data_IF_537548720934
#
_entry.id   IF_537548720934
#
_cell.length_a   1.000
_cell.length_b   1.000
_cell.length_c   1.000
_cell.angle_alpha   90.00
_cell.angle_beta   90.00
_cell.angle_gamma   90.00
#
_symmetry.space_group_name_H-M   'P 1'
#
loop_
_entity.id
_entity.type
_entity.pdbx_description
1 polymer ?
#
# COMPACT_ATOMS: atom_id res chain seq x y z
N UNK A 1 6.27 32.49 5.25
CA UNK A 1 7.23 32.22 6.31
C UNK A 1 7.18 31.86 7.74
N UNK A 2 5.54 32.25 8.25
CA UNK A 2 5.86 31.37 9.92
C UNK A 2 5.32 29.62 9.52
N UNK A 3 4.76 29.14 8.85
CA UNK A 3 4.32 27.95 9.08
C UNK A 3 5.34 27.05 8.96
N UNK A 4 6.52 26.94 8.77
CA UNK A 4 7.82 26.10 8.47
C UNK A 4 7.93 26.04 9.79
N UNK A 5 8.14 26.64 10.99
CA UNK A 5 8.53 26.61 12.33
C UNK A 5 7.38 25.37 13.26
N UNK A 6 6.17 25.85 12.77
CA UNK A 6 4.80 25.10 13.77
C UNK A 6 4.91 23.49 13.61
N UNK A 7 5.22 23.20 12.47
CA UNK A 7 5.48 21.70 12.22
C UNK A 7 6.45 21.09 13.63
N UNK A 8 7.89 21.49 13.41
CA UNK A 8 8.71 20.90 14.60
C UNK A 8 8.28 21.39 15.84
N UNK A 9 7.76 22.59 16.01
CA UNK A 9 7.34 23.38 17.14
C UNK A 9 5.97 22.22 17.93
N UNK A 10 5.20 21.76 17.17
CA UNK A 10 4.30 20.71 17.01
C UNK A 10 4.65 19.22 17.64
N UNK A 11 5.68 19.03 17.13
CA UNK A 11 5.97 17.60 17.61
C UNK A 11 6.73 18.04 18.70
N UNK A 12 7.67 18.82 19.30
CA UNK A 12 8.32 19.02 20.17
C UNK A 12 7.13 19.20 21.79
N UNK A 13 6.48 20.04 21.14
CA UNK A 13 4.97 19.93 21.97
C UNK A 13 4.79 18.66 22.35
N UNK A 14 4.25 17.81 21.10
CA UNK A 14 3.87 16.49 21.50
C UNK A 14 4.94 15.56 22.84
N UNK A 15 5.94 15.85 22.44
CA UNK A 15 6.83 14.86 23.05
C UNK A 15 7.04 15.26 24.35
N UNK A 16 6.87 16.42 24.77
CA UNK A 16 6.71 17.19 25.69
C UNK A 16 5.29 16.24 26.47
N UNK A 17 4.68 16.30 26.00
CA UNK A 17 3.46 15.56 26.66
C UNK A 17 3.27 14.33 26.85
N UNK A 18 4.47 13.62 26.44
CA UNK A 18 5.00 11.72 26.15
C UNK A 18 5.59 11.81 27.57
N UNK A 19 6.92 12.98 27.05
CA UNK A 19 7.85 13.20 28.48
C UNK A 19 7.05 12.93 29.82
N UNK A 20 6.10 14.14 30.04
CA UNK A 20 4.87 13.81 30.94
C UNK A 20 4.47 12.85 31.43
N UNK A 21 3.95 12.43 30.72
CA UNK A 21 3.15 10.94 30.82
C UNK A 21 3.98 10.43 31.63
N UNK A 22 5.64 10.02 31.22
CA UNK A 22 6.26 8.99 31.73
C UNK A 22 6.60 9.34 33.29
N UNK A 23 6.64 10.24 33.76
CA UNK A 23 6.52 11.37 35.04
C UNK A 23 5.37 11.35 35.91
N UNK A 24 3.97 11.12 35.05
CA UNK A 24 3.05 11.52 36.13
C UNK A 24 2.05 10.20 36.15
N UNK A 25 2.40 9.32 34.80
CA UNK A 25 2.18 7.87 34.68
C UNK A 25 2.22 6.60 36.09
N UNK A 26 1.47 5.64 35.84
CA UNK A 26 1.79 4.75 37.03
C UNK A 26 3.22 4.64 36.31
N UNK A 27 4.10 3.54 37.20
CA UNK A 27 5.67 3.60 37.39
C UNK A 27 5.21 1.99 36.71
N UNK A 28 6.48 1.56 36.63
CA UNK A 28 6.70 0.11 35.74
C UNK A 28 6.63 -0.92 36.86
N UNK A 29 6.65 -1.89 36.73
CA UNK A 29 6.76 -3.19 37.96
C UNK A 29 8.20 -3.44 38.23
N UNK A 30 8.71 -2.18 37.74
CA UNK A 30 10.46 -2.62 38.39
C UNK A 30 10.74 -1.01 39.12
N UNK A 31 9.75 -0.27 39.42
CA UNK A 31 9.63 1.23 39.62
C UNK A 31 10.50 2.26 39.22
N UNK A 32 10.12 1.83 37.78
CA UNK A 32 11.13 2.97 36.54
C UNK A 32 10.25 3.87 35.64
N UNK A 33 10.89 4.91 35.04
CA UNK A 33 9.66 5.77 34.18
C UNK A 33 9.21 5.29 33.02
N UNK A 34 8.18 5.21 32.48
CA UNK A 34 8.05 5.10 31.61
C UNK A 34 7.96 5.88 30.08
N UNK A 35 9.05 5.69 29.34
CA UNK A 35 9.52 6.32 28.01
C UNK A 35 8.93 5.37 27.42
N UNK A 36 8.05 6.48 26.56
CA UNK A 36 7.12 5.83 25.32
C UNK A 36 8.10 5.31 24.32
N UNK A 37 7.85 4.65 23.54
CA UNK A 37 8.26 4.78 22.05
C UNK A 37 7.99 5.87 20.96
N UNK A 38 7.15 6.65 21.21
CA UNK A 38 6.84 7.44 20.32
C UNK A 38 7.76 8.70 20.70
N UNK A 39 8.23 9.12 21.56
CA UNK A 39 9.38 9.77 21.47
C UNK A 39 10.87 10.14 20.64
N UNK A 40 11.23 9.03 20.52
CA UNK A 40 12.11 8.91 19.40
C UNK A 40 11.57 9.08 18.28
N UNK A 41 10.49 8.90 17.90
CA UNK A 41 9.58 8.96 16.50
C UNK A 41 9.15 10.23 16.40
N UNK A 42 8.84 10.97 17.44
CA UNK A 42 8.35 12.39 17.03
C UNK A 42 9.89 13.15 16.85
N UNK A 43 10.88 12.77 17.70
CA UNK A 43 12.44 13.57 17.85
C UNK A 43 12.75 13.28 16.57
N UNK A 44 13.00 12.36 16.04
CA UNK A 44 13.11 11.88 14.84
C UNK A 44 12.52 12.74 13.41
N UNK A 45 11.20 12.62 13.60
CA UNK A 45 10.35 13.55 12.89
C UNK A 45 10.68 15.16 12.45
N UNK A 46 10.96 15.52 13.88
CA UNK A 46 11.20 16.41 14.37
C UNK A 46 12.49 17.34 13.13
N UNK A 47 13.89 16.66 13.50
CA UNK A 47 14.84 17.12 12.87
C UNK A 47 14.45 16.66 11.57
N UNK A 48 14.08 15.75 11.16
CA UNK A 48 13.78 15.42 9.77
C UNK A 48 13.33 16.44 8.95
N UNK A 49 12.07 17.05 9.80
CA UNK A 49 11.57 18.04 9.03
C UNK A 49 12.22 19.23 9.22
N UNK A 50 13.00 19.80 10.29
CA UNK A 50 13.69 20.92 10.46
C UNK A 50 14.96 20.98 9.19
N UNK A 51 15.90 19.71 9.16
CA UNK A 51 16.54 19.44 7.98
C UNK A 51 16.06 19.58 6.39
N UNK A 52 14.88 18.53 6.11
CA UNK A 52 14.42 18.42 4.90
C UNK A 52 12.92 19.85 5.03
N UNK A 53 13.32 20.55 4.62
CA UNK A 53 12.25 21.45 4.21
C UNK A 53 10.94 21.52 3.33
N UNK A 54 11.61 20.02 2.32
CA UNK A 54 10.37 19.87 1.47
C UNK A 54 9.30 18.96 1.60
N UNK A 55 8.22 18.60 0.96
CA UNK A 55 7.51 18.27 0.92
C UNK A 55 7.44 16.65 1.51
N UNK A 56 8.50 16.05 1.12
CA UNK A 56 9.18 14.73 1.90
C UNK A 56 9.41 14.73 3.41
N UNK A 57 9.86 15.79 4.03
CA UNK A 57 10.14 15.74 5.58
C UNK A 57 8.14 16.50 5.94
N UNK A 58 7.42 16.88 5.04
CA UNK A 58 5.85 16.70 5.63
C UNK A 58 5.32 15.65 5.67
N UNK A 59 5.28 14.87 4.64
CA UNK A 59 4.97 13.22 4.74
C UNK A 59 6.19 12.47 5.52
N UNK A 60 6.84 12.56 5.51
CA UNK A 60 7.68 11.78 6.76
C UNK A 60 6.88 12.21 8.16
N UNK A 61 6.74 13.41 8.50
CA UNK A 61 6.24 13.88 9.43
C UNK A 61 5.02 13.48 9.79
N UNK A 62 3.86 13.50 8.98
CA UNK A 62 2.61 13.16 9.24
C UNK A 62 2.83 11.53 9.46
N UNK A 63 3.72 10.68 8.71
CA UNK A 63 3.54 9.25 9.50
C UNK A 63 3.93 8.72 10.58
N UNK A 64 4.79 9.95 11.02
CA UNK A 64 4.98 9.76 12.36
C UNK A 64 4.02 10.05 13.44
N UNK A 65 3.34 11.22 13.10
CA UNK A 65 2.11 11.99 13.60
C UNK A 65 1.16 10.73 14.30
N UNK A 66 0.83 9.72 12.85
CA UNK A 66 0.11 9.12 12.56
C UNK A 66 0.40 7.79 12.97
N UNK A 67 1.48 7.47 13.61
CA UNK A 67 1.91 6.14 14.43
C UNK A 67 1.91 6.64 15.96
N UNK A 68 1.87 7.62 16.16
CA UNK A 68 2.16 7.97 17.81
C UNK A 68 0.92 8.70 17.71
N UNK A 69 -0.01 9.00 17.25
CA UNK A 69 -1.46 8.71 17.36
C UNK A 69 -2.24 7.32 17.83
N UNK A 70 -2.02 6.62 16.75
CA UNK A 70 -2.35 5.25 16.89
C UNK A 70 -1.61 4.81 18.47
N UNK A 71 -0.67 4.70 18.51
CA UNK A 71 -0.01 3.99 19.73
C UNK A 71 -0.94 4.91 20.99
N UNK A 72 -1.04 6.25 20.83
CA UNK A 72 -1.77 6.71 21.89
C UNK A 72 -2.74 6.00 22.34
N UNK A 73 -3.83 5.65 20.99
CA UNK A 73 -5.09 5.48 21.51
C UNK A 73 -4.96 4.04 22.08
N UNK A 74 -4.27 3.52 21.24
CA UNK A 74 -4.11 1.92 22.23
C UNK A 74 -3.57 2.07 23.28
N UNK A 75 -3.15 2.74 24.20
CA UNK A 75 -2.91 3.16 24.84
C UNK A 75 -3.53 3.82 25.97
N UNK A 76 -4.80 4.03 25.60
CA UNK A 76 -5.89 4.59 26.80
C UNK A 76 -6.37 6.09 26.69
N UNK A 77 -5.97 6.68 25.32
CA UNK A 77 -5.64 7.84 25.33
C UNK A 77 -7.34 8.80 25.42
N UNK A 78 -8.43 8.06 25.30
CA UNK A 78 -9.86 8.56 25.22
C UNK A 78 -10.03 9.10 26.81
N UNK A 79 -10.03 7.95 28.11
CA UNK A 79 -9.88 7.80 29.70
C UNK A 79 -9.03 9.07 30.18
N UNK A 80 -7.69 8.91 29.42
CA UNK A 80 -6.71 10.18 29.96
C UNK A 80 -6.96 11.72 29.94
N UNK A 81 -7.70 12.01 28.87
CA UNK A 81 -8.19 13.19 28.39
C UNK A 81 -9.53 13.73 29.34
N UNK A 82 -10.34 12.70 29.75
CA UNK A 82 -11.23 13.22 30.37
C UNK A 82 -10.89 13.23 32.06
N UNK A 83 -9.07 12.41 32.39
CA UNK A 83 -9.09 12.93 33.82
C UNK A 83 -9.26 11.76 34.49
N UNK A 84 -9.45 10.23 33.91
CA UNK A 84 -9.81 9.39 34.40
C UNK A 84 -8.87 9.31 35.48
N UNK A 85 -7.77 8.91 35.05
CA UNK A 85 -6.02 8.65 35.72
C UNK A 85 -5.77 10.26 36.14
N UNK A 86 -6.20 10.96 36.81
CA UNK A 86 -6.16 12.25 37.27
C UNK A 86 -5.59 13.34 36.28
N UNK A 87 -5.68 14.77 36.83
CA UNK A 87 -5.59 15.64 36.63
C UNK A 87 -4.18 16.04 35.76
N UNK A 88 -3.02 15.32 36.20
CA UNK A 88 -1.70 15.49 35.64
C UNK A 88 -1.56 14.92 34.54
N UNK A 89 -1.95 13.15 34.63
CA UNK A 89 -2.21 12.43 33.23
C UNK A 89 -2.98 13.48 31.97
N UNK A 90 -4.03 13.96 32.49
CA UNK A 90 -4.69 14.61 31.65
C UNK A 90 -4.32 16.31 30.97
N UNK A 91 -4.00 16.32 32.09
CA UNK A 91 -2.91 17.64 31.24
C UNK A 91 -1.85 17.15 30.46
N UNK A 92 -0.89 16.13 30.60
CA UNK A 92 0.12 15.76 29.80
C UNK A 92 -0.36 15.21 28.40
N UNK A 93 -1.37 14.71 28.53
CA UNK A 93 -2.32 13.63 26.72
C UNK A 93 -2.78 15.36 26.23
N UNK A 94 -3.50 16.20 27.00
CA UNK A 94 -3.95 17.40 26.15
C UNK A 94 -2.76 18.58 25.85
N UNK A 95 -1.63 18.19 25.93
CA UNK A 95 -0.16 19.09 25.45
C UNK A 95 0.34 18.24 24.31
N UNK A 96 0.16 16.63 24.65
CA UNK A 96 0.33 15.63 23.61
C UNK A 96 -0.27 15.58 22.44
N UNK A 97 -1.72 15.76 22.50
CA UNK A 97 -2.88 16.06 21.51
C UNK A 97 -2.87 17.31 21.09
N UNK A 98 -2.91 18.04 21.57
CA UNK A 98 -2.31 19.53 20.76
C UNK A 98 -1.42 19.97 20.15
N UNK A 99 -0.13 19.06 20.52
CA UNK A 99 0.99 18.84 19.51
C UNK A 99 1.06 18.06 18.44
N UNK A 100 0.29 16.88 18.57
CA UNK A 100 -0.31 16.39 17.39
C UNK A 100 -0.57 17.10 16.25
N UNK A 101 -1.79 17.77 16.63
CA UNK A 101 -2.95 18.01 15.91
C UNK A 101 -2.16 19.53 15.74
N UNK A 102 -1.11 20.08 15.64
CA UNK A 102 -0.57 21.34 15.60
C UNK A 102 0.44 20.65 14.22
N UNK A 103 1.18 20.29 14.79
CA UNK A 103 2.00 19.37 13.67
C UNK A 103 1.12 18.69 12.37
N UNK A 104 0.07 17.93 12.77
CA UNK A 104 -0.85 17.66 11.61
C UNK A 104 -1.07 18.76 10.61
N UNK A 105 -1.79 19.42 10.86
CA UNK A 105 -2.01 20.63 10.13
C UNK A 105 -1.20 21.20 9.81
N UNK A 106 -0.24 21.60 10.62
CA UNK A 106 1.31 22.80 9.58
C UNK A 106 1.42 21.87 8.26
N UNK A 107 1.41 20.27 8.90
CA UNK A 107 2.56 19.43 7.67
C UNK A 107 1.17 19.25 6.22
N UNK A 108 0.04 19.12 6.74
CA UNK A 108 -1.13 18.79 5.85
C UNK A 108 -0.66 20.32 4.37
N UNK A 109 -1.00 21.64 5.81
CA UNK A 109 -0.86 22.81 4.92
C UNK A 109 0.61 22.71 4.10
N UNK A 110 1.51 22.25 4.26
CA UNK A 110 2.71 22.10 3.54
C UNK A 110 2.38 21.64 2.16
N UNK A 111 1.98 20.61 2.35
CA UNK A 111 1.75 19.85 1.68
C UNK A 111 0.70 20.63 0.53
N UNK A 112 0.10 21.16 0.79
CA UNK A 112 -1.67 21.33 0.08
C UNK A 112 -0.45 23.16 -0.32
N UNK A 113 0.14 23.89 0.11
CA UNK A 113 0.33 24.77 -0.35
C UNK A 113 1.61 25.28 -1.35
N UNK A 114 2.22 24.31 -0.75
CA UNK A 114 3.78 24.30 -1.41
C UNK A 114 4.85 25.15 -0.95
N UNK A 115 5.43 25.25 -0.68
CA UNK A 115 6.99 26.05 -0.28
C UNK A 115 7.19 26.92 -1.92
N UNK A 116 7.44 28.15 -1.57
CA UNK A 116 7.41 29.40 -2.52
C UNK A 116 9.17 28.65 -3.19
N UNK A 117 9.16 28.33 -4.22
CA UNK A 117 10.36 27.70 -4.68
C UNK A 117 12.10 28.69 -4.62
N UNK A 118 12.70 28.47 -4.24
CA UNK A 118 13.81 28.92 -4.04
C UNK A 118 14.59 28.53 -5.30
N UNK A 119 14.73 29.05 -5.77
CA UNK A 119 15.52 29.04 -7.60
C UNK A 119 17.23 28.57 -6.76
N UNK A 120 17.60 27.64 -7.10
CA UNK A 120 18.97 27.08 -6.90
C UNK A 120 19.44 26.27 -8.00
N UNK A 121 20.16 26.66 -8.27
CA UNK A 121 20.54 26.33 -10.27
C UNK A 121 21.82 25.19 -10.10
N UNK A 122 21.44 24.10 -8.91
CA UNK A 122 22.73 23.45 -8.82
C UNK A 122 21.62 22.01 -9.59
N UNK A 123 22.13 21.39 -10.11
CA UNK A 123 21.86 20.00 -10.63
C UNK A 123 21.40 19.00 -9.68
N UNK A 124 19.98 19.27 -9.20
CA UNK A 124 19.64 18.36 -7.71
C UNK A 124 19.35 16.90 -7.99
N UNK A 125 20.76 16.25 -7.46
CA UNK A 125 20.30 14.73 -7.68
C UNK A 125 18.68 14.33 -7.54
N UNK A 126 18.18 14.10 -8.64
CA UNK A 126 16.88 13.51 -8.66
C UNK A 126 16.70 12.20 -8.16
N UNK A 127 16.25 12.35 -6.53
CA UNK A 127 15.63 11.57 -5.57
C UNK A 127 14.01 10.97 -5.91
N UNK A 128 13.48 11.59 -6.53
CA UNK A 128 12.25 11.03 -6.89
C UNK A 128 11.77 9.86 -6.87
N UNK A 129 12.52 8.88 -7.33
CA UNK A 129 12.70 7.65 -7.95
C UNK A 129 12.94 6.63 -6.55
N UNK A 130 13.62 7.01 -5.23
CA UNK A 130 13.31 6.83 -4.10
C UNK A 130 12.11 6.86 -3.27
N UNK A 131 11.30 7.91 -3.65
CA UNK A 131 10.15 7.55 -2.97
C UNK A 131 8.99 6.74 -3.58
N UNK A 132 9.39 6.46 -5.00
CA UNK A 132 8.40 5.53 -5.79
C UNK A 132 8.64 4.17 -5.32
N UNK A 133 10.10 3.83 -4.91
CA UNK A 133 10.75 2.66 -4.28
C UNK A 133 10.26 2.54 -3.18
N UNK A 134 10.35 3.43 -2.31
CA UNK A 134 10.13 3.08 -0.51
C UNK A 134 8.44 2.87 -0.70
N UNK A 135 7.23 3.78 -1.32
CA UNK A 135 6.20 3.89 -1.01
C UNK A 135 5.56 3.11 -2.01
N UNK A 136 5.90 2.37 -3.42
CA UNK A 136 5.79 0.84 -3.60
C UNK A 136 5.97 -0.13 -2.65
N UNK A 137 7.13 -0.30 -1.92
CA UNK A 137 7.47 -1.16 -0.54
C UNK A 137 6.10 -1.55 -0.03
N UNK A 138 5.97 0.01 0.65
CA UNK A 138 4.73 0.20 1.56
C UNK A 138 3.59 0.15 1.43
N UNK A 139 2.84 0.15 0.08
CA UNK A 139 2.06 -0.08 -0.39
C UNK A 139 1.21 -1.37 -0.55
N UNK A 140 2.20 -2.01 -1.02
CA UNK A 140 2.21 -3.52 -1.31
C UNK A 140 2.11 -3.88 0.35
N UNK A 141 3.10 -4.10 1.35
CA UNK A 141 2.57 -4.19 2.50
C UNK A 141 1.33 -4.14 2.82
N UNK A 142 0.93 -2.67 2.87
CA UNK A 142 -0.12 -2.52 2.75
C UNK A 142 -1.17 -3.33 2.10
N UNK A 143 -1.33 -2.96 1.19
CA UNK A 143 -2.46 -3.22 0.26
C UNK A 143 -2.71 -5.15 0.88
N UNK A 144 -1.53 -5.64 0.38
CA UNK A 144 -1.68 -6.88 0.62
C UNK A 144 -2.42 -7.55 2.08
N UNK A 145 -1.78 -6.64 2.95
CA UNK A 145 -1.98 -7.42 4.74
C UNK A 145 -2.69 -6.61 5.72
N UNK A 146 -2.07 -5.33 5.68
CA UNK A 146 -2.41 -4.30 6.78
C UNK A 146 -3.60 -3.93 6.32
N UNK A 147 -3.97 -3.24 5.17
CA UNK A 147 -5.01 -3.03 4.68
C UNK A 147 -6.31 -3.67 5.28
N UNK A 148 -6.50 -4.90 4.98
CA UNK A 148 -7.72 -5.69 5.51
C UNK A 148 -7.69 -6.41 6.98
N UNK A 149 -6.83 -5.83 7.75
CA UNK A 149 -6.30 -5.79 8.95
C UNK A 149 -7.04 -7.06 10.01
N UNK A 150 -6.55 -8.18 9.22
CA UNK A 150 -7.30 -9.59 9.54
C UNK A 150 -6.56 -10.20 10.46
N UNK A 151 -5.01 -9.73 10.95
CA UNK A 151 -4.23 -10.58 11.39
C UNK A 151 -3.96 -9.89 13.19
N UNK A 152 -3.66 -10.47 13.76
CA UNK A 152 -3.59 -10.24 15.12
C UNK A 152 -2.04 -9.31 15.84
N UNK A 153 -1.85 -8.89 14.74
CA UNK A 153 -0.80 -7.44 14.60
C UNK A 153 -1.45 -6.20 14.78
N UNK A 154 -2.91 -6.30 14.69
CA UNK A 154 -3.80 -5.06 13.68
C UNK A 154 -3.39 -4.37 15.28
N UNK A 155 -3.19 -3.11 15.03
CA UNK A 155 -3.47 -2.00 16.07
C UNK A 155 -2.28 -2.35 17.25
N UNK A 156 -1.34 -3.36 16.61
CA UNK A 156 -0.04 -3.31 17.61
C UNK A 156 1.28 -2.44 16.75
N UNK A 157 1.98 -1.27 17.71
CA UNK A 157 2.74 -0.42 16.51
C UNK A 157 4.27 -1.37 16.08
N UNK A 158 4.58 -2.38 17.10
CA UNK A 158 5.50 -2.69 16.85
C UNK A 158 5.13 -4.07 15.26
N UNK A 159 3.89 -4.95 15.60
CA UNK A 159 3.40 -5.69 14.67
C UNK A 159 3.62 -5.05 13.08
N UNK A 160 3.26 -4.02 13.19
CA UNK A 160 2.69 -3.22 12.13
C UNK A 160 3.94 -2.74 11.29
N UNK A 161 4.77 -1.66 12.23
CA UNK A 161 6.13 -2.00 11.87
C UNK A 161 7.00 -2.86 11.27
N UNK A 162 6.92 -4.32 11.94
CA UNK A 162 7.66 -5.31 11.46
C UNK A 162 7.07 -6.02 10.43
N UNK A 163 5.54 -5.60 10.35
CA UNK A 163 4.80 -6.64 8.83
C UNK A 163 5.05 -5.33 7.56
N UNK A 164 5.48 -3.67 7.97
CA UNK A 164 5.72 -3.48 6.69
C UNK A 164 6.87 -3.88 6.26
N UNK A 165 8.00 -3.89 7.15
CA UNK A 165 9.11 -4.47 6.65
C UNK A 165 9.22 -5.54 5.49
N UNK A 166 8.59 -6.99 6.53
CA UNK A 166 8.84 -8.31 5.80
C UNK A 166 7.74 -8.45 4.57
N UNK A 167 6.53 -7.67 4.69
CA UNK A 167 5.65 -7.80 4.05
C UNK A 167 6.29 -6.88 2.54
N UNK A 168 6.52 -5.70 2.64
CA UNK A 168 7.23 -5.18 1.81
C UNK A 168 8.63 -5.70 0.74
N UNK A 169 9.51 -6.50 1.62
CA UNK A 169 10.27 -7.52 1.23
C UNK A 169 9.35 -8.48 0.01
N UNK A 170 8.35 -9.40 1.01
CA UNK A 170 7.32 -10.70 0.55
C UNK A 170 6.69 -10.19 -0.52
N UNK A 171 5.73 -8.82 -0.63
CA UNK A 171 5.28 -8.52 -1.91
C UNK A 171 5.86 -7.09 -2.43
N UNK A 172 5.95 -5.98 -1.89
CA UNK A 172 7.10 -5.23 -2.44
C UNK A 172 8.25 -5.54 -3.41
N UNK A 173 9.20 -6.01 -3.07
CA UNK A 173 9.75 -6.32 -3.66
C UNK A 173 9.72 -7.20 -5.60
N UNK A 174 8.94 -8.40 -5.02
CA UNK A 174 8.69 -8.61 -6.57
C UNK A 174 7.68 -7.79 -7.24
N UNK A 175 6.76 -7.02 -6.96
CA UNK A 175 6.51 -6.61 -7.12
C UNK A 175 7.20 -5.09 -7.80
N UNK A 176 8.39 -4.83 -7.27
CA UNK A 176 9.49 -4.10 -7.89
C UNK A 176 10.27 -4.60 -9.40
N UNK A 177 10.37 -6.05 -8.62
CA UNK A 177 11.17 -6.61 -9.73
C UNK A 177 10.27 -6.65 -11.06
N UNK A 178 9.26 -6.94 -10.81
CA UNK A 178 8.72 -7.62 -12.14
C UNK A 178 7.94 -6.18 -12.73
N UNK A 179 7.90 -5.22 -11.86
CA UNK A 179 7.84 -3.37 -12.44
C UNK A 179 9.41 -3.39 -13.34
N UNK A 180 10.13 -3.75 -13.31
CA UNK A 180 11.78 -3.19 -13.30
C UNK A 180 12.14 -3.86 -14.29
N UNK A 181 11.58 -5.42 -14.53
CA UNK A 181 11.69 -6.07 -15.92
C UNK A 181 10.75 -5.58 -16.78
N UNK A 182 9.57 -5.59 -16.67
CA UNK A 182 8.41 -4.83 -17.89
C UNK A 182 8.99 -3.89 -18.39
N UNK A 183 9.22 -2.78 -17.89
CA UNK A 183 9.81 -1.65 -18.02
C UNK A 183 11.66 -0.93 -18.78
N UNK A 184 12.14 -2.15 -18.43
CA UNK A 184 13.80 -2.86 -18.76
C UNK A 184 13.15 -3.11 -20.14
N UNK A 185 12.13 -4.00 -20.46
CA UNK A 185 11.86 -5.04 -22.05
C UNK A 185 11.27 -3.74 -22.67
N UNK A 186 10.74 -2.38 -22.36
CA UNK A 186 9.64 -1.38 -22.84
C UNK A 186 7.92 -2.34 -23.05
N UNK A 187 8.19 -3.37 -22.02
CA UNK A 187 6.74 -3.79 -22.07
C UNK A 187 5.47 -3.24 -21.20
N UNK A 188 4.16 -3.16 -21.86
CA UNK A 188 2.67 -2.76 -21.02
C UNK A 188 2.67 -3.24 -19.97
N UNK A 189 1.79 -2.44 -19.29
CA UNK A 189 0.52 -2.77 -18.16
C UNK A 189 -0.42 -4.47 -18.43
N UNK A 190 -0.32 -4.89 -19.43
CA UNK A 190 -0.66 -6.19 -19.74
C UNK A 190 -0.08 -7.75 -19.36
N UNK A 191 1.48 -6.87 -19.78
CA UNK A 191 2.77 -8.04 -19.42
C UNK A 191 2.76 -7.73 -18.11
N UNK A 192 2.32 -6.66 -17.80
CA UNK A 192 2.63 -6.26 -16.14
C UNK A 192 1.91 -7.01 -15.20
N UNK A 193 1.08 -7.04 -15.47
CA UNK A 193 -0.21 -7.73 -14.90
C UNK A 193 -0.46 -9.26 -15.34
N UNK A 194 0.41 -9.98 -16.39
CA UNK A 194 0.09 -11.10 -16.26
C UNK A 194 1.56 -12.00 -15.11
N UNK A 195 2.60 -10.98 -15.21
CA UNK A 195 3.43 -11.06 -14.06
C UNK A 195 3.20 -10.63 -12.40
N UNK A 196 1.94 -9.96 -12.68
CA UNK A 196 1.43 -10.03 -10.73
C UNK A 196 0.15 -11.07 -10.66
N UNK A 197 -0.68 -11.89 -11.96
CA UNK A 197 -0.85 -13.29 -11.75
C UNK A 197 -0.12 -13.83 -11.42
N UNK A 198 1.61 -14.11 -12.63
CA UNK A 198 2.55 -15.40 -11.77
C UNK A 198 2.97 -15.06 -10.44
N UNK A 199 2.95 -13.67 -9.74
CA UNK A 199 3.46 -13.85 -8.57
C UNK A 199 2.64 -14.15 -7.55
N UNK A 200 1.38 -13.83 -7.84
CA UNK A 200 -0.28 -13.66 -6.90
C UNK A 200 -0.29 -15.17 -6.77
N UNK A 201 -0.46 -16.17 -7.83
CA UNK A 201 -0.47 -17.71 -7.86
C UNK A 201 1.27 -18.33 -7.03
N UNK A 202 2.35 -17.31 -7.04
CA UNK A 202 3.28 -18.06 -6.99
C UNK A 202 3.14 -18.17 -4.95
N UNK A 203 2.58 -16.73 -4.82
CA UNK A 203 2.80 -16.77 -3.45
C UNK A 203 1.81 -17.27 -2.58
N UNK A 204 0.17 -17.82 -3.27
CA UNK A 204 -0.68 -18.58 -2.85
C UNK A 204 -0.22 -20.08 -2.76
N UNK A 205 0.14 -20.39 -4.00
CA UNK A 205 -0.23 -22.06 -4.53
C UNK A 205 1.77 -22.32 -4.04
N UNK A 206 2.56 -21.77 -4.09
CA UNK A 206 4.58 -22.37 -3.78
C UNK A 206 4.45 -21.26 -2.50
N UNK A 207 4.23 -20.65 -2.26
CA UNK A 207 5.11 -20.01 -0.55
C UNK A 207 4.57 -20.13 0.10
N UNK A 208 3.32 -19.51 0.70
CA UNK A 208 2.31 -19.98 1.82
C UNK A 208 1.50 -20.81 1.33
N UNK A 209 1.41 -21.73 0.18
CA UNK A 209 0.63 -22.65 0.29
C UNK A 209 -0.69 -22.56 0.89
N UNK A 210 -1.46 -21.76 1.24
CA UNK A 210 -3.17 -20.93 1.46
C UNK A 210 -3.78 -21.49 0.81
N UNK A 211 -3.65 -21.38 -0.91
CA UNK A 211 -4.75 -22.72 -1.77
C UNK A 211 -4.79 -23.56 -1.02
N UNK A 212 -4.17 -24.42 -0.80
CA UNK A 212 -3.96 -26.04 -0.77
C UNK A 212 -4.36 -26.27 0.63
N UNK A 213 -4.46 -25.44 1.69
CA UNK A 213 -4.57 -25.16 3.28
C UNK A 213 -6.05 -25.82 3.84
N UNK A 214 -6.42 -27.22 4.23
CA UNK A 214 -7.14 -27.76 4.76
C UNK A 214 -8.16 -26.96 5.77
N UNK A 215 -7.00 -26.29 6.82
CA UNK A 215 -7.21 -25.24 7.75
C UNK A 215 -6.27 -24.60 7.41
N UNK A 216 -6.76 -23.26 7.63
CA UNK A 216 -5.49 -21.96 7.76
C UNK A 216 -5.69 -21.07 9.35
N UNK A 217 -4.77 -21.64 10.09
CA UNK A 217 -4.43 -21.12 11.21
C UNK A 217 -5.39 -21.03 11.96
N UNK A 218 -6.32 -22.14 12.45
CA UNK A 218 -7.46 -22.44 12.90
C UNK A 218 -8.44 -20.92 12.56
N UNK A 219 -8.50 -20.66 11.74
CA UNK A 219 -9.51 -19.07 10.75
C UNK A 219 -11.06 -19.92 11.03
N UNK A 220 -11.56 -19.24 11.88
CA UNK A 220 -13.28 -19.47 11.78
C UNK A 220 -14.26 -19.00 10.54
N UNK A 221 -14.46 -19.93 9.83
CA UNK A 221 -15.31 -19.51 9.16
C UNK A 221 -14.49 -20.20 7.18
N UNK A 222 -13.39 -20.93 7.60
CA UNK A 222 -12.74 -21.28 7.05
C UNK A 222 -13.04 -22.27 5.87
N UNK A 223 -13.55 -23.22 6.35
CA UNK A 223 -14.61 -24.06 5.72
C UNK A 223 -15.71 -23.74 5.07
N UNK A 224 -16.17 -22.52 5.73
CA UNK A 224 -17.58 -22.30 4.85
C UNK A 224 -16.98 -21.61 3.57
N UNK A 225 -15.55 -20.77 3.92
CA UNK A 225 -15.23 -20.52 2.09
C UNK A 225 -14.64 -21.57 1.52
N UNK A 226 -13.93 -22.44 2.04
CA UNK A 226 -13.65 -23.46 1.11
C UNK A 226 -14.32 -24.66 0.69
N UNK A 227 -15.25 -25.36 1.47
CA UNK A 227 -16.12 -26.41 0.80
C UNK A 227 -17.11 -26.26 -0.44
N UNK A 228 -17.83 -24.86 -0.21
CA UNK A 228 -19.01 -24.88 -1.29
C UNK A 228 -17.99 -24.95 -2.49
N UNK A 229 -17.24 -24.61 -2.74
CA UNK A 229 -16.43 -24.43 -3.88
C UNK A 229 -14.96 -25.77 -4.37
N UNK A 230 -15.08 -26.09 -3.04
CA UNK A 230 -14.13 -27.37 -3.43
C UNK A 230 -13.92 -28.00 -4.92
N UNK A 231 -12.72 -28.15 -5.85
CA UNK A 231 -12.97 -29.16 -6.66
C UNK A 231 -11.64 -29.94 -5.63
N UNK A 232 -12.26 -30.77 -5.46
CA UNK A 232 -11.59 -32.22 -5.28
C UNK A 232 -10.45 -32.72 -5.71
N UNK A 233 -10.50 -33.01 -7.05
CA UNK A 233 -9.35 -33.17 -7.65
C UNK A 233 -8.05 -32.47 -7.99
N UNK A 234 -8.37 -31.15 -7.43
CA UNK A 234 -6.73 -30.15 -7.44
C UNK A 234 -6.96 -29.75 -6.06
N UNK A 235 -7.79 -30.40 -5.18
CA UNK A 235 -7.07 -29.89 -3.62
C UNK A 235 -7.47 -28.62 -3.16
N UNK A 236 -8.16 -27.48 -3.92
CA UNK A 236 -8.47 -26.25 -3.30
C UNK A 236 -9.85 -25.84 -3.75
N UNK A 237 -10.07 -24.93 -3.44
CA UNK A 237 -11.52 -24.02 -4.05
C UNK A 237 -11.26 -23.09 -4.75
N UNK A 238 -12.81 -22.77 -5.14
CA UNK A 238 -12.79 -21.88 -5.92
C UNK A 238 -12.81 -20.57 -6.07
N UNK A 239 -13.15 -20.35 -4.86
CA UNK A 239 -12.87 -19.09 -4.04
C UNK A 239 -12.01 -19.08 -3.40
N UNK A 240 -11.14 -19.51 -3.10
CA UNK A 240 -10.07 -19.24 -2.40
C UNK A 240 -9.09 -18.94 -3.60
N UNK A 241 -9.13 -19.76 -4.93
CA UNK A 241 -8.25 -19.30 -5.78
C UNK A 241 -8.62 -17.90 -6.38
N UNK A 242 -9.72 -17.55 -6.64
CA UNK A 242 -10.14 -16.42 -6.83
C UNK A 242 -9.58 -14.92 -6.03
N UNK A 243 -10.03 -15.57 -4.46
CA UNK A 243 -9.69 -14.68 -3.51
C UNK A 243 -8.11 -14.08 -3.27
N UNK A 244 -7.61 -15.61 -3.33
CA UNK A 244 -5.98 -15.01 -3.14
C UNK A 244 -5.34 -15.10 -4.40
N UNK A 245 -5.12 -15.20 -5.41
CA UNK A 245 -5.06 -14.95 -6.62
C UNK A 245 -5.08 -13.85 -7.63
N UNK A 246 -6.28 -12.98 -7.30
CA UNK A 246 -6.79 -12.17 -7.80
C UNK A 246 -7.00 -11.03 -7.03
N UNK A 247 -7.02 -11.36 -5.90
CA UNK A 247 -6.69 -10.34 -4.84
C UNK A 247 -5.01 -10.09 -4.78
N UNK A 248 -3.93 -10.84 -4.84
CA UNK A 248 -2.60 -10.04 -4.86
C UNK A 248 -2.10 -9.83 -6.09
N UNK A 249 -2.77 -9.69 -7.36
CA UNK A 249 -2.44 -9.38 -8.73
C UNK A 249 -3.35 -7.71 -8.37
N UNK A 250 -4.45 -7.55 -7.50
CA UNK A 250 -4.85 -6.24 -7.50
C UNK A 250 -4.49 -5.49 -6.22
N UNK A 251 -4.21 -6.21 -4.99
CA UNK A 251 -3.98 -5.22 -3.83
C UNK A 251 -2.51 -5.24 -3.80
N UNK A 252 -1.84 -6.28 -3.52
CA UNK A 252 -0.46 -6.55 -3.23
C UNK A 252 0.53 -5.97 -4.37
N UNK A 253 0.38 -5.94 -5.75
CA UNK A 253 1.14 -5.61 -6.83
C UNK A 253 0.07 -4.17 -7.51
N UNK A 254 -0.99 -4.41 -8.68
CA UNK A 254 -0.95 -4.06 -9.57
C UNK A 254 -1.16 -2.26 -8.65
N UNK A 255 -1.75 -2.39 -8.03
CA UNK A 255 -2.77 -1.16 -7.33
C UNK A 255 -1.19 -0.37 -6.69
N UNK A 256 -0.95 -0.36 -5.81
CA UNK A 256 0.70 -0.38 -5.50
C UNK A 256 1.40 0.12 -6.61
N UNK A 257 2.23 -0.23 -7.57
CA UNK A 257 2.42 0.09 -8.67
C UNK A 257 1.72 1.14 -9.39
N UNK A 258 0.43 1.38 -9.74
CA UNK A 258 -0.19 2.35 -10.16
C UNK A 258 -0.30 3.29 -9.82
N UNK A 259 -0.09 3.29 -8.67
CA UNK A 259 -0.25 4.61 -7.28
C UNK A 259 1.10 5.25 -7.63
N UNK A 260 2.38 3.95 -7.29
CA UNK A 260 3.32 4.68 -7.10
C UNK A 260 3.82 5.21 -8.65
N UNK A 261 3.69 4.86 -9.90
CA UNK A 261 3.99 5.30 -11.34
C UNK A 261 3.53 6.78 -11.35
N UNK A 262 2.15 6.92 -10.83
CA UNK A 262 1.72 8.37 -11.22
C UNK A 262 2.17 9.29 -10.40
N UNK A 263 2.94 9.26 -9.43
CA UNK A 263 3.82 9.54 -8.68
C UNK A 263 4.61 10.80 -9.21
N UNK A 264 5.11 10.26 -10.06
CA UNK A 264 6.22 10.90 -11.07
C UNK A 264 6.65 10.63 -12.68
N UNK A 265 5.25 11.21 -13.09
CA UNK A 265 4.92 10.55 -14.18
C UNK A 265 6.37 10.21 -15.14
N UNK A 266 7.20 11.47 -15.64
CA UNK A 266 8.61 11.13 -15.83
C UNK A 266 9.15 9.90 -16.20
N UNK A 267 8.74 9.46 -14.40
CA UNK A 267 9.73 8.32 -14.41
C UNK A 267 8.67 6.67 -14.97
N UNK A 268 7.61 7.04 -14.80
CA UNK A 268 6.48 5.60 -14.81
C UNK A 268 7.04 4.73 -15.70
N UNK A 269 7.21 5.41 -16.84
CA UNK A 269 8.14 3.63 -18.17
C UNK A 269 9.60 3.97 -18.04
N UNK A 270 10.37 4.44 -17.05
CA UNK A 270 11.83 4.31 -16.65
C UNK A 270 12.23 3.50 -16.21
N UNK A 271 13.19 2.60 -15.86
CA UNK A 271 13.73 1.54 -14.65
C UNK A 271 14.20 2.51 -13.41
N UNK A 272 13.66 2.05 -12.22
CA UNK A 272 14.03 2.88 -11.11
C UNK A 272 15.09 1.89 -10.29
N UNK A 273 15.51 1.20 -10.57
CA UNK A 273 16.72 -0.01 -9.62
C UNK A 273 18.31 0.53 -11.06
N UNK A 274 19.17 0.55 -10.26
CA UNK A 274 20.35 0.00 -10.92
C UNK A 274 20.68 -1.08 -10.74
N UNK A 275 21.23 -2.41 -11.15
CA UNK A 275 22.16 -3.28 -10.75
C UNK A 275 21.54 -3.91 -9.54
N UNK A 276 22.48 -2.77 -8.42
CA UNK A 276 22.69 -3.21 -7.25
C UNK A 276 21.18 -3.28 -6.42
N UNK A 277 20.64 -1.94 -6.52
CA UNK A 277 19.01 -1.99 -6.47
C UNK A 277 18.60 -3.41 -6.96
N UNK A 278 18.45 -3.60 -8.14
CA UNK A 278 17.72 -5.00 -8.01
C UNK A 278 18.08 -6.36 -7.72
N UNK A 279 19.80 -6.42 -7.00
CA UNK A 279 20.25 -7.25 -6.35
C UNK A 279 19.44 -7.71 -4.97
N UNK A 280 19.55 -6.29 -3.80
CA UNK A 280 18.91 -5.98 -3.25
C UNK A 280 17.45 -6.30 -2.96
N UNK A 281 16.78 -6.26 -3.65
CA UNK A 281 15.49 -6.24 -3.92
C UNK A 281 14.97 -8.25 -4.68
N UNK A 282 16.13 -8.94 -5.42
CA UNK A 282 16.10 -10.21 -5.31
C UNK A 282 16.26 -10.72 -4.00
N UNK A 283 17.27 -10.28 -3.25
CA UNK A 283 17.68 -10.77 -2.10
C UNK A 283 17.15 -10.59 -0.90
N UNK A 284 16.29 -9.72 -0.76
CA UNK A 284 15.07 -9.00 0.11
C UNK A 284 13.52 -10.06 -0.26
N UNK A 285 13.64 -10.43 -1.27
CA UNK A 285 12.05 -11.15 -1.42
C UNK A 285 12.49 -12.23 -1.31
N UNK A 286 13.89 -13.26 -1.91
CA UNK A 286 14.27 -14.71 -1.63
C UNK A 286 14.02 -14.26 -0.18
N UNK A 287 14.65 -13.84 0.75
CA UNK A 287 14.89 -14.18 2.30
C UNK A 287 13.50 -14.36 2.78
N UNK A 288 12.49 -13.46 2.47
CA UNK A 288 11.09 -13.08 3.42
C UNK A 288 10.51 -14.65 2.29
N UNK A 289 10.63 -15.02 1.30
CA UNK A 289 9.89 -16.10 0.75
C UNK A 289 10.77 -17.74 1.62
N UNK A 290 12.11 -17.58 2.03
CA UNK A 290 12.62 -18.45 2.59
C UNK A 290 12.17 -18.39 3.80
N UNK A 291 11.38 -17.33 4.32
CA UNK A 291 11.01 -17.22 6.02
C UNK A 291 9.81 -18.46 5.98
N UNK A 292 8.82 -17.63 5.03
CA UNK A 292 7.53 -18.74 4.59
C UNK A 292 7.75 -20.15 4.45
N UNK A 293 8.07 -20.11 3.26
CA UNK A 293 8.47 -21.88 3.02
C UNK A 293 9.15 -22.64 4.08
N UNK A 294 9.70 -22.25 5.02
CA UNK A 294 10.44 -23.35 6.06
C UNK A 294 9.47 -23.19 7.15
N UNK A 295 8.37 -22.63 7.06
CA UNK A 295 7.23 -22.90 8.29
C UNK A 295 6.61 -23.74 7.95
N UNK A 296 6.53 -25.02 8.98
CA UNK A 296 5.58 -26.19 8.59
C UNK A 296 4.42 -25.59 8.53
N UNK A 297 3.34 -24.77 9.34
CA UNK A 297 2.60 -23.95 8.81
C UNK A 297 1.54 -23.48 7.34
N UNK A 298 2.85 -23.40 6.64
CA UNK A 298 2.80 -23.06 5.25
C UNK A 298 3.29 -24.11 4.51
N UNK A 299 3.33 -25.42 4.48
CA UNK A 299 3.32 -26.87 3.73
C UNK A 299 2.47 -27.45 3.76
N UNK A 300 1.57 -26.90 3.18
CA UNK A 300 -0.21 -27.57 2.79
C UNK A 300 0.21 -28.19 1.31
N UNK A 301 0.67 -28.50 0.20
CA UNK A 301 0.35 -28.86 -0.62
C UNK A 301 1.36 -29.56 -1.55
N UNK A 302 0.86 -30.55 -2.17
CA UNK A 302 1.13 -32.08 -2.45
C UNK A 302 1.81 -31.81 -3.37
N UNK A 303 3.44 -32.79 -3.58
CA UNK A 303 4.13 -32.43 -4.81
C UNK A 303 3.57 -32.32 -6.38
N UNK A 304 2.38 -32.74 -6.36
CA UNK A 304 1.45 -33.00 -7.66
C UNK A 304 1.31 -30.95 -8.02
N UNK A 305 0.29 -30.82 -6.83
CA UNK A 305 -0.13 -29.18 -6.48
C UNK A 305 0.81 -28.32 -7.15
N UNK A 306 2.13 -28.29 -6.25
CA UNK A 306 3.20 -27.69 -5.89
C UNK A 306 4.21 -27.42 -7.80
N UNK A 307 4.05 -28.73 -8.14
CA UNK A 307 4.30 -28.77 -10.02
C UNK A 307 3.64 -28.10 -10.73
N UNK A 308 2.18 -28.52 -10.65
CA UNK A 308 1.07 -27.93 -11.37
C UNK A 308 1.13 -26.45 -11.43
N UNK A 309 1.40 -25.83 -10.29
CA UNK A 309 1.06 -24.77 -9.59
C UNK A 309 1.75 -23.75 -10.10
N UNK A 310 3.71 -24.30 -10.42
CA UNK A 310 5.23 -24.07 -11.35
C UNK A 310 5.35 -24.11 -12.32
N UNK A 311 3.94 -25.18 -12.86
CA UNK A 311 3.80 -24.88 -14.60
C UNK A 311 3.40 -23.54 -14.91
N UNK A 312 1.96 -23.27 -14.27
CA UNK A 312 0.86 -22.32 -14.34
C UNK A 312 1.70 -20.99 -13.80
N UNK A 313 2.49 -20.76 -13.08
CA UNK A 313 3.24 -19.71 -12.92
C UNK A 313 4.48 -19.43 -13.94
N UNK A 314 4.80 -20.80 -15.47
CA UNK A 314 5.30 -20.31 -16.01
C UNK A 314 5.22 -20.26 -17.18
N UNK A 315 3.67 -20.27 -17.12
CA UNK A 315 2.73 -20.66 -18.37
C UNK A 315 2.73 -18.49 -18.27
N UNK A 316 2.52 -18.27 -17.47
CA UNK A 316 1.64 -16.42 -17.04
C UNK A 316 2.94 -15.94 -17.31
N UNK A 317 4.21 -16.24 -16.86
CA UNK A 317 5.40 -15.70 -17.03
C UNK A 317 5.64 -15.74 -19.06
N UNK A 318 5.41 -17.04 -19.46
CA UNK A 318 5.90 -16.95 -20.99
C UNK A 318 4.66 -16.44 -21.80
N UNK A 319 3.39 -16.46 -21.03
CA UNK A 319 2.47 -15.58 -21.67
C UNK A 319 2.45 -13.92 -21.69
N UNK A 320 3.39 -13.34 -20.77
CA UNK A 320 3.36 -11.92 -20.03
C UNK A 320 4.44 -11.88 -21.59
N UNK A 321 5.45 -12.27 -21.11
CA UNK A 321 6.75 -12.51 -22.33
C UNK A 321 6.07 -12.33 -23.94
N UNK A 322 5.05 -13.14 -24.47
CA UNK A 322 4.81 -12.85 -25.60
C UNK A 322 3.84 -11.82 -25.85
N UNK A 323 3.08 -11.32 -24.93
CA UNK A 323 2.26 -10.34 -24.72
C UNK A 323 3.12 -9.08 -24.77
N UNK A 324 3.99 -9.14 -24.27
CA UNK A 324 5.05 -7.50 -24.29
C UNK A 324 5.95 -7.57 -25.52
N UNK A 325 6.36 -8.74 -26.20
CA UNK A 325 7.17 -8.55 -27.44
C UNK A 325 6.14 -8.18 -28.45
N UNK A 326 5.23 -8.05 -28.67
CA UNK A 326 3.62 -7.55 -29.73
C UNK A 326 4.28 -6.11 -29.32
N UNK A 327 5.29 -5.35 -30.25
CA UNK A 327 4.96 -4.01 -30.21
C UNK A 327 3.70 -3.41 -30.65
N UNK A 328 3.18 -2.58 -29.52
CA UNK A 328 1.97 -1.88 -29.96
C UNK A 328 2.34 -0.35 -30.10
N UNK A 329 2.59 0.30 -31.48
CA UNK A 329 2.56 1.69 -32.02
C UNK A 329 1.08 2.51 -30.83
N UNK A 330 1.76 2.68 -30.15
CA UNK A 330 0.68 4.12 -29.21
C UNK A 330 0.20 5.32 -30.45
N UNK A 331 -1.10 4.75 -30.77
CA UNK A 331 -1.80 5.67 -31.65
C UNK A 331 -2.18 6.71 -30.12
N UNK A 332 -1.92 7.50 -30.12
CA UNK A 332 -2.49 8.96 -29.58
C UNK A 332 -3.98 9.13 -30.71
N UNK A 333 -5.27 8.22 -29.68
CA UNK A 333 -6.42 8.77 -30.11
C UNK A 333 -6.61 10.24 -30.46
N UNK A 334 -6.51 10.75 -31.66
CA UNK A 334 -6.92 12.42 -32.06
C UNK A 334 -8.78 12.19 -31.88
N UNK A 335 -8.80 13.32 -31.14
CA UNK A 335 -10.74 13.57 -31.00
C UNK A 335 -11.37 12.64 -30.22
N UNK A 336 -11.00 12.18 -29.51
CA UNK A 336 -11.55 11.25 -28.15
C UNK A 336 -11.65 11.95 -27.12
N UNK A 337 -12.73 11.58 -26.70
CA UNK A 337 -13.55 12.88 -25.54
C UNK A 337 -12.35 11.75 -23.71
N UNK A 338 -11.87 12.69 -23.14
CA UNK A 338 -10.93 12.29 -21.66
C UNK A 338 -12.41 11.65 -21.14
N UNK A 339 -12.22 10.40 -19.96
CA UNK A 339 -13.14 9.81 -19.34
C UNK A 339 -12.83 10.81 -17.84
N UNK A 340 -14.45 10.82 -17.21
CA UNK A 340 -13.98 11.93 -15.82
C UNK A 340 -13.21 10.73 -15.15
N UNK A 341 -12.11 11.46 -14.40
CA UNK A 341 -11.41 10.16 -13.26
C UNK A 341 -12.35 10.08 -11.96
N UNK A 342 -13.36 10.47 -11.53
CA UNK A 342 -14.11 10.60 -10.79
C UNK A 342 -15.49 9.01 -11.08
N UNK A 343 -15.71 9.02 -12.48
CA UNK A 343 -16.28 8.15 -12.88
C UNK A 343 -15.31 6.50 -13.19
N UNK A 344 -14.44 6.49 -13.33
CA UNK A 344 -13.08 5.54 -13.53
C UNK A 344 -12.91 5.10 -11.71
N UNK A 345 -12.69 5.92 -10.71
CA UNK A 345 -12.86 5.67 -9.56
C UNK A 345 -14.36 5.05 -8.85
N UNK A 346 -15.29 5.73 -9.52
CA UNK A 346 -16.30 4.87 -9.03
C UNK A 346 -16.63 3.83 -9.73
N UNK A 347 -16.28 3.57 -10.60
CA UNK A 347 -16.62 2.32 -11.32
C UNK A 347 -15.89 1.30 -11.01
N UNK A 348 -14.23 1.27 -10.68
CA UNK A 348 -13.46 0.80 -10.15
C UNK A 348 -13.76 0.38 -8.61
N UNK A 349 -14.50 0.99 -7.56
CA UNK A 349 -14.74 0.96 -6.54
C UNK A 349 -16.10 0.03 -6.85
N UNK A 350 -16.87 0.15 -7.29
CA UNK A 350 -18.24 -0.66 -7.60
C UNK A 350 -17.76 -1.99 -7.73
N UNK A 351 -16.43 -1.86 -9.01
CA UNK A 351 -16.20 -3.47 -9.16
C UNK A 351 -15.45 -3.82 -8.33
N UNK A 352 -14.94 -3.49 -7.54
CA UNK A 352 -14.33 -4.01 -6.20
C UNK A 352 -14.98 -4.29 -4.82
N UNK A 353 -16.08 -3.90 -5.12
CA UNK A 353 -16.78 -4.42 -3.77
C UNK A 353 -17.98 -5.40 -4.46
N UNK A 354 -18.30 -5.65 -5.38
CA UNK A 354 -19.15 -6.61 -6.11
C UNK A 354 -18.63 -7.78 -5.20
N UNK A 355 -17.25 -8.78 -5.05
CA UNK A 355 -16.48 -9.85 -5.03
C UNK A 355 -17.12 -10.36 -3.47
N UNK A 356 -17.11 -8.72 -2.95
CA UNK A 356 -16.93 -9.03 -1.16
C UNK A 356 -18.04 -9.14 -0.67
N UNK A 357 -19.48 -8.95 -1.53
CA UNK A 357 -20.57 -8.78 -1.33
C UNK A 357 -21.53 -10.15 -1.43
N UNK A 358 -20.87 -11.03 -2.77
CA UNK A 358 -20.87 -12.54 -2.89
C UNK A 358 -20.71 -13.25 -2.10
N UNK A 359 -21.27 -14.71 -1.39
CA UNK A 359 -21.24 -15.68 -0.62
C UNK A 359 -20.30 -16.64 -1.79
N UNK A 360 -19.24 -17.13 -0.89
CA UNK A 360 -18.87 -18.06 -1.17
C UNK A 360 -19.26 -19.40 -2.13
N UNK A 361 -19.84 -19.54 -2.87
CA UNK A 361 -20.29 -20.16 -3.87
C UNK A 361 -19.75 -20.19 -4.83
N UNK A 362 -20.16 -21.48 -5.73
CA UNK A 362 -19.58 -21.32 -7.49
C UNK A 362 -20.30 -20.07 -8.22
N UNK A 363 -22.05 -19.71 -7.77
CA UNK A 363 -22.46 -18.59 -8.50
C UNK A 363 -21.68 -17.19 -7.72
N UNK A 364 -21.77 -17.11 -6.82
CA UNK A 364 -20.42 -15.90 -6.15
C UNK A 364 -19.27 -15.70 -7.09
N UNK A 365 -18.52 -16.62 -6.98
CA UNK A 365 -17.28 -17.35 -8.31
C UNK A 365 -17.53 -16.73 -9.20
N UNK A 366 -18.58 -17.04 -10.30
CA UNK A 366 -18.88 -16.46 -11.48
C UNK A 366 -18.94 -15.19 -11.42
N UNK A 367 -20.01 -14.92 -10.89
CA UNK A 367 -20.46 -13.46 -10.63
C UNK A 367 -18.98 -12.44 -10.17
N UNK A 368 -18.15 -12.87 -9.50
CA UNK A 368 -16.94 -12.43 -9.27
C UNK A 368 -15.97 -12.28 -10.41
N UNK A 369 -16.01 -13.51 -11.40
CA UNK A 369 -14.94 -13.50 -11.95
C UNK A 369 -15.48 -12.64 -12.98
N UNK A 370 -16.62 -12.91 -13.51
CA UNK A 370 -17.44 -12.29 -14.78
C UNK A 370 -17.06 -10.90 -14.32
N UNK A 371 -17.31 -9.99 -13.44
CA UNK A 371 -17.07 -8.49 -12.88
C UNK A 371 -15.73 -7.99 -13.00
N UNK A 372 -14.49 -9.07 -12.56
CA UNK A 372 -13.52 -8.25 -12.71
C UNK A 372 -12.98 -8.76 -14.39
N UNK A 373 -13.80 -9.88 -15.01
CA UNK A 373 -13.30 -9.48 -16.57
C UNK A 373 -13.73 -8.76 -17.09
N UNK A 374 -14.80 -8.18 -16.96
CA UNK A 374 -15.57 -7.12 -17.29
C UNK A 374 -15.36 -5.49 -17.41
N UNK A 375 -14.41 -5.86 -15.63
CA UNK A 375 -13.54 -4.74 -15.46
C UNK A 375 -12.67 -4.37 -16.32
N UNK A 376 -11.85 -5.39 -16.16
CA UNK A 376 -10.52 -5.41 -17.06
C UNK A 376 -10.42 -5.28 -18.65
N UNK A 377 -11.59 -6.57 -19.37
CA UNK A 377 -11.24 -5.66 -20.54
C UNK A 377 -11.92 -4.08 -20.98
N UNK A 378 -12.90 -3.61 -19.78
CA UNK A 378 -13.74 -2.57 -20.20
C UNK A 378 -12.24 -1.33 -19.67
N UNK A 379 -11.49 -1.57 -19.32
CA UNK A 379 -10.19 -0.66 -18.61
C UNK A 379 -9.49 -1.03 -19.89
N UNK A 380 -8.82 -2.01 -20.63
CA UNK A 380 -8.28 -2.46 -21.74
C UNK A 380 -8.99 -1.76 -22.66
N UNK A 381 -10.05 -1.29 -23.59
CA UNK A 381 -10.81 -1.04 -24.30
C UNK A 381 -10.89 0.78 -24.13
N UNK A 382 -11.00 0.91 -22.76
CA UNK A 382 -11.09 2.34 -22.76
C UNK A 382 -9.86 3.43 -22.71
N UNK A 383 -8.57 2.22 -22.41
CA UNK A 383 -7.28 2.65 -22.43
C UNK A 383 -6.47 2.92 -24.15
N UNK A 384 -7.40 1.85 -25.11
CA UNK A 384 -7.12 2.17 -26.61
C UNK A 384 -8.10 2.85 -27.14
N UNK A 385 -9.13 3.35 -27.20
CA UNK A 385 -9.64 4.68 -27.60
C UNK A 385 -10.08 5.29 -26.78
N UNK A 386 -9.56 5.76 -25.57
CA UNK A 386 -9.74 7.47 -24.96
C UNK A 386 -8.54 7.71 -24.83
N UNK A 387 -8.17 9.68 -24.54
CA UNK A 387 -6.98 9.52 -23.74
C UNK A 387 -7.31 8.75 -22.47
N UNK A 388 -6.38 7.72 -22.15
CA UNK A 388 -5.79 7.00 -21.21
C UNK A 388 -4.46 7.29 -20.45
N UNK A 389 -4.88 8.25 -18.97
CA UNK A 389 -3.01 8.51 -18.15
C UNK A 389 -3.18 7.43 -17.46
N UNK A 390 -2.08 7.72 -16.32
CA UNK A 390 -1.34 7.32 -15.40
C UNK A 390 -2.69 7.23 -13.75
N UNK A 391 -3.42 9.26 -14.92
CA UNK A 391 -4.58 9.31 -13.34
C UNK A 391 -5.43 8.20 -13.51
N UNK A 392 -5.51 7.97 -14.87
CA UNK A 392 -7.01 6.77 -14.50
C UNK A 392 -6.99 5.51 -14.08
N UNK A 393 -5.27 5.53 -13.97
CA UNK A 393 -5.10 4.33 -13.97
C UNK A 393 -4.58 4.12 -12.29
N UNK A 394 -4.41 5.30 -11.78
CA UNK A 394 -4.05 5.87 -10.14
C UNK A 394 -5.61 5.67 -9.71
N UNK A 395 -6.56 6.14 -10.45
CA UNK A 395 -8.02 6.41 -10.08
C UNK A 395 -8.63 4.46 -10.00
N UNK A 396 -8.20 3.85 -10.46
CA UNK A 396 -8.37 2.18 -10.50
C UNK A 396 -7.77 1.89 -9.54
N UNK A 397 -6.52 1.87 -9.56
CA UNK A 397 -6.11 1.82 -7.88
C UNK A 397 -6.75 1.73 -6.70
N UNK A 398 -6.80 3.51 -6.47
CA UNK A 398 -7.43 4.22 -5.54
C UNK A 398 -9.01 3.24 -5.24
N UNK A 399 -10.05 3.23 -6.52
CA UNK A 399 -10.92 2.52 -5.90
C UNK A 399 -10.78 1.13 -5.66
N UNK A 400 -10.37 0.17 -5.89
CA UNK A 400 -9.47 -0.97 -5.33
C UNK A 400 -9.38 -0.88 -4.30
N UNK A 401 -8.40 -0.18 -3.88
CA UNK A 401 -7.34 -0.28 -2.63
C UNK A 401 -8.87 0.37 -1.38
N UNK A 402 -9.26 1.52 -1.13
CA UNK A 402 -10.49 1.95 -0.85
C UNK A 402 -11.64 1.53 -0.47
N UNK A 403 -12.14 0.06 -1.35
CA UNK A 403 -13.16 -1.08 -0.79
C UNK A 403 -12.33 -1.99 -0.10
N UNK A 404 -11.22 -2.37 -0.29
CA UNK A 404 -10.31 -3.51 0.89
C UNK A 404 -10.56 -2.82 2.41
N UNK A 405 -9.69 -1.47 2.34
CA UNK A 405 -9.65 -0.16 3.63
C UNK A 405 -11.11 -0.39 4.11
N UNK A 406 -12.34 -0.24 3.30
CA UNK A 406 -13.46 0.21 3.72
C UNK A 406 -14.02 -1.28 4.75
N UNK A 407 -13.91 -2.31 3.67
CA UNK A 407 -14.41 -3.08 4.09
C UNK A 407 -13.94 -3.74 5.42
N UNK A 408 -12.50 -3.21 5.78
CA UNK A 408 -11.90 -3.90 7.08
C UNK A 408 -12.53 -3.13 8.18
N UNK A 409 -13.56 -2.05 8.31
CA UNK A 409 -14.73 -1.47 8.67
C UNK A 409 -15.84 -2.83 9.62
N UNK A 410 -16.21 -3.54 8.23
CA UNK A 410 -17.01 -4.45 8.51
C UNK A 410 -17.09 -5.45 9.47
N UNK A 411 -15.80 -6.68 9.61
CA UNK A 411 -15.56 -7.35 9.99
C UNK A 411 -14.27 -6.77 11.68
N UNK A 412 -14.22 -7.81 12.38
CA UNK A 412 -13.33 -7.90 12.98
C UNK A 412 -12.07 -9.06 12.82
N UNK A 413 -10.78 -8.71 13.36
CA UNK A 413 -9.34 -9.47 12.83
C UNK A 413 -10.15 -10.89 12.72
N UNK A 414 -9.70 -12.01 11.71
CA UNK A 414 -9.83 -13.70 11.53
C UNK A 414 -8.49 -13.88 12.66
N UNK A 415 -7.61 -13.56 12.79
CA UNK A 415 -6.58 -14.06 13.88
C UNK A 415 -6.50 -13.30 15.07
N UNK A 416 -6.04 -14.03 16.18
CA UNK A 416 -6.28 -13.13 17.72
C UNK A 416 -7.53 -12.69 17.97
N UNK A 417 -7.42 -12.03 19.55
CA UNK A 417 -8.71 -11.00 20.01
C UNK A 417 -8.10 -9.42 20.02
N UNK A 418 -8.40 -8.58 18.77
CA UNK A 418 -8.04 -7.60 18.97
C UNK A 418 -8.81 -6.75 19.47
N UNK A 419 -8.86 -6.01 20.49
CA UNK A 419 -9.81 -4.57 20.95
C UNK A 419 -10.51 -3.42 20.30
N UNK A 420 -11.33 -3.31 19.66
CA UNK A 420 -12.13 -2.34 19.34
C UNK A 420 -11.34 -1.45 18.89
N UNK A 421 -10.89 -0.33 20.10
CA UNK A 421 -10.29 0.65 20.01
C UNK A 421 -9.22 0.45 19.34
N UNK A 422 -7.92 -0.16 19.34
CA UNK A 422 -6.69 -0.65 18.09
C UNK A 422 -6.99 -0.66 16.81
N UNK A 423 -8.07 -1.90 16.67
CA UNK A 423 -8.58 -1.89 15.61
C UNK A 423 -9.06 -1.07 14.90
N UNK A 424 -9.91 -0.39 15.31
CA UNK A 424 -10.38 0.90 14.10
C UNK A 424 -9.53 2.20 13.96
N UNK A 425 -8.77 2.25 14.97
CA UNK A 425 -7.58 3.30 15.11
C UNK A 425 -6.31 2.77 13.99
N UNK A 426 -6.10 1.56 13.75
CA UNK A 426 -5.25 0.81 12.43
C UNK A 426 -6.31 1.03 11.15
N UNK A 427 -7.81 0.70 10.86
CA UNK A 427 -8.41 1.00 9.56
C UNK A 427 -7.84 2.45 8.99
N UNK A 428 -8.36 3.73 10.25
CA UNK A 428 -8.23 4.88 9.56
C UNK A 428 -6.84 5.16 9.33
N UNK A 429 -5.73 4.75 10.23
CA UNK A 429 -4.54 4.46 9.79
C UNK A 429 -4.29 4.26 8.35
N UNK A 430 -4.30 3.00 7.46
CA UNK A 430 -4.21 2.14 6.83
C UNK A 430 -4.92 2.65 5.60
N UNK A 431 -6.84 3.41 5.93
CA UNK A 431 -7.37 3.65 4.94
C UNK A 431 -6.68 5.02 4.53
N UNK A 432 -6.29 5.96 5.37
CA UNK A 432 -5.56 7.43 5.74
C UNK A 432 -4.28 7.39 4.48
N UNK A 433 -3.66 6.50 4.70
CA UNK A 433 -2.35 6.11 4.38
C UNK A 433 -2.49 5.79 2.62
N UNK A 434 -3.48 5.12 2.45
CA UNK A 434 -3.74 4.78 0.66
C UNK A 434 -4.54 6.08 0.03
N UNK A 435 -5.67 6.69 1.12
CA UNK A 435 -6.07 7.92 0.58
C UNK A 435 -5.11 9.57 0.24
N UNK A 436 -3.76 8.92 1.52
CA UNK A 436 -2.93 10.20 0.57
C UNK A 436 -2.38 10.15 -0.49
N UNK A 437 -1.74 8.30 -0.44
CA UNK A 437 -1.22 7.94 -1.61
C UNK A 437 -2.03 8.24 -3.43
N UNK A 438 -3.37 7.83 -3.15
CA UNK A 438 -3.84 8.57 -3.99
C UNK A 438 -4.06 9.75 -4.29
N UNK A 439 -4.02 10.74 -3.53
CA UNK A 439 -4.19 12.09 -3.62
C UNK A 439 -2.90 13.01 -3.93
N UNK A 440 -1.37 12.07 -3.35
CA UNK A 440 -0.74 12.54 -4.53
C UNK A 440 -0.52 11.76 -5.46
N UNK A 441 -0.98 10.92 -6.27
CA UNK A 441 -1.07 10.43 -7.56
C UNK A 441 -1.88 11.07 -8.41
N UNK A 442 -2.90 11.80 -7.73
CA UNK A 442 -3.93 12.37 -8.97
C UNK A 442 -3.15 14.12 -9.23
N UNK A 443 -2.81 14.62 -7.97
CA UNK A 443 -2.18 15.72 -7.86
C UNK A 443 -1.41 15.88 -8.92
N UNK A 444 -0.06 15.16 -8.83
CA UNK A 444 1.01 15.24 -9.01
C UNK A 444 1.20 15.19 -10.48
N UNK A 445 0.55 14.89 -11.32
CA UNK A 445 0.49 14.85 -12.63
C UNK A 445 0.10 16.40 -12.87
N UNK A 446 -0.65 17.21 -12.70
CA UNK A 446 -0.95 18.81 -13.20
C UNK A 446 0.15 19.84 -13.44
N UNK A 447 1.43 19.34 -12.66
CA UNK A 447 2.49 19.94 -12.99
C UNK A 447 3.17 19.69 -14.23
N UNK A 448 2.65 19.12 -15.16
CA UNK A 448 3.16 19.10 -16.69
C UNK A 448 2.24 19.39 -17.40
N UNK A 449 1.61 19.53 -17.55
CA UNK A 449 0.44 20.64 -18.76
C UNK A 449 0.41 21.61 -18.89
N UNK A 450 1.61 22.38 -17.73
CA UNK A 450 1.95 23.77 -18.04
C UNK A 450 3.52 23.89 -18.25
N UNK A 451 4.19 22.75 -19.41
CA UNK A 451 5.46 23.33 -20.01
C UNK A 451 4.78 23.54 -21.61
N UNK A 452 5.37 24.48 -21.94
CA UNK A 452 5.42 24.95 -23.32
C UNK A 452 5.77 24.33 -24.07
N UNK A 453 5.05 23.79 -24.78
CA UNK A 453 5.82 22.81 -26.13
C UNK A 453 6.98 23.73 -26.60
N UNK A 454 7.82 22.79 -26.06
CA UNK A 454 9.30 22.85 -27.00
C UNK A 454 9.14 22.14 -28.24
N UNK A 455 8.82 23.09 -29.39
CA UNK A 455 8.61 23.18 -30.90
C UNK A 455 10.07 22.56 -30.79
N UNK A 456 9.83 21.40 -31.77
CA UNK A 456 11.44 20.60 -32.53
C UNK A 456 12.08 21.27 -33.00
N UNK A 457 13.11 21.79 -32.43
CA UNK A 457 13.91 22.41 -33.70
C UNK A 457 14.52 21.66 -34.51
N UNK A 458 14.08 21.25 -35.73
CA UNK A 458 14.26 20.77 -36.76
C UNK A 458 15.65 21.64 -36.97
N UNK A 459 17.18 21.20 -37.05
CA UNK A 459 18.65 21.70 -37.78
C UNK A 459 18.26 20.74 -38.78
N UNK A 460 17.90 21.36 -40.05
CA UNK A 460 18.45 20.50 -41.32
C UNK A 460 19.88 21.04 -41.36
N UNK A 461 20.93 19.95 -41.34
CA UNK A 461 21.89 19.96 -42.38
C UNK A 461 22.21 18.19 -42.47
#
# INVERSE_FOLDING_TARGET
>A
MRWQRLAPVGLLLATLGLLGLGVVGPPTADGGPRLSPGIPVLLAAAAVIWWWQRRLGAVLGLLAVAVVVVASVGAGLGPDLIGERGVPVAVARWVQAVGLAVAAYALVRRLVVGSPAAVSERPRRDRSHVLQIVGLLALSAIGAELLAAYGDNTGDPGGIAFALVFFGALYGAPALLARELARRLGWGWPSMLLLFAALGTAEAALIDQSLFSVDYYGYEGWEANREPTLISALGFSGYNAYSFIVGHIIFSFGAPVALAEAWVPVRARKPWLGPVGTVFAAVAYIVAVLFIVSDPESQSGSPSQLIGSAGVVGVLVLVAALVGRRRRTVETPHGSRELSLWVVFAVALVCAVIPDLVPATWLGVGISVTTMAVFGAAILLASRHRVWTLRHAAAVAAGCLCVRGLMAFTYFPLLGDVAPGPKYAHNVVMLGAVLLAAWVAVRGSRAESALPALRPRWRVR
#
